data_IF_299881156872
#
_entry.id   IF_299881156872
#
_cell.length_a   1.000
_cell.length_b   1.000
_cell.length_c   1.000
_cell.angle_alpha   90.00
_cell.angle_beta   90.00
_cell.angle_gamma   90.00
#
_symmetry.space_group_name_H-M   'P 1'
#
loop_
_entity.id
_entity.type
_entity.pdbx_description
1 polymer ?
#
# COMPACT_ATOMS: atom_id res chain seq x y z
N UNK A 1 -15.80 -1.45 10.12
CA UNK A 1 -15.43 -1.83 12.03
C UNK A 1 -15.30 -3.15 12.10
N UNK A 2 -15.85 -4.43 12.12
CA UNK A 2 -15.68 -5.66 12.46
C UNK A 2 -15.47 -6.94 11.26
N UNK A 3 -15.34 -6.04 10.11
CA UNK A 3 -14.35 -6.77 8.97
C UNK A 3 -13.36 -6.30 8.85
N UNK A 4 -12.86 -5.22 9.10
CA UNK A 4 -11.64 -4.31 8.97
C UNK A 4 -10.59 -5.01 10.31
N UNK A 5 -11.28 -5.79 11.37
CA UNK A 5 -10.48 -5.99 12.50
C UNK A 5 -10.06 -7.28 12.22
N UNK A 6 -11.49 -8.07 11.15
CA UNK A 6 -10.58 -9.79 11.02
C UNK A 6 -10.00 -9.89 9.77
N UNK A 7 -10.20 -8.90 9.13
CA UNK A 7 -8.92 -8.73 7.88
C UNK A 7 -7.25 -8.10 8.60
N UNK A 8 -7.31 -7.33 9.22
CA UNK A 8 -6.38 -7.38 10.22
C UNK A 8 -5.83 -8.12 10.95
N UNK A 9 -6.01 -9.47 11.64
CA UNK A 9 -6.30 -10.43 12.31
C UNK A 9 -5.43 -11.05 10.76
N UNK A 10 -6.25 -11.99 10.19
CA UNK A 10 -5.96 -12.95 9.06
C UNK A 10 -4.77 -12.67 8.44
N UNK A 11 -4.47 -11.11 8.29
CA UNK A 11 -3.20 -10.43 7.42
C UNK A 11 -1.90 -11.01 8.63
N UNK A 12 -2.17 -11.34 10.02
CA UNK A 12 -1.14 -10.81 11.10
C UNK A 12 -0.90 -12.03 11.16
N UNK A 13 -2.29 -13.43 10.71
CA UNK A 13 -1.82 -14.82 11.07
C UNK A 13 -1.49 -15.41 9.83
N UNK A 14 -1.51 -15.23 8.49
CA UNK A 14 -1.22 -15.79 7.27
C UNK A 14 0.46 -14.70 6.76
N UNK A 15 1.08 -14.36 7.30
CA UNK A 15 2.15 -13.65 7.04
C UNK A 15 3.29 -14.34 7.49
N UNK A 16 4.22 -14.89 6.59
CA UNK A 16 5.48 -15.49 7.43
C UNK A 16 6.14 -14.07 7.81
N UNK A 17 6.48 -14.51 9.07
CA UNK A 17 7.33 -13.70 9.91
C UNK A 17 8.82 -14.08 10.17
N UNK A 18 9.80 -13.85 9.73
CA UNK A 18 11.30 -13.99 9.96
C UNK A 18 12.20 -12.58 11.09
N UNK A 19 13.00 -13.35 11.74
CA UNK A 19 14.02 -12.60 12.54
C UNK A 19 15.25 -11.84 11.74
N UNK A 20 15.44 -10.69 11.88
CA UNK A 20 16.39 -10.04 10.81
C UNK A 20 17.64 -10.53 10.01
N UNK A 21 18.15 -11.62 11.38
CA UNK A 21 19.62 -11.78 10.95
C UNK A 21 19.03 -13.66 10.11
N UNK A 22 17.85 -14.15 10.30
CA UNK A 22 17.05 -15.04 8.73
C UNK A 22 17.17 -14.31 8.03
N UNK A 23 16.49 -13.18 7.36
CA UNK A 23 16.63 -12.54 6.36
C UNK A 23 17.66 -11.90 5.61
N UNK A 24 18.75 -11.82 6.50
CA UNK A 24 19.69 -11.23 5.89
C UNK A 24 20.32 -12.46 5.17
N UNK A 25 20.73 -13.77 6.11
CA UNK A 25 21.35 -14.87 5.62
C UNK A 25 20.62 -15.45 4.43
N UNK A 26 19.38 -15.08 3.75
CA UNK A 26 18.57 -15.67 3.07
C UNK A 26 17.99 -14.90 1.61
N UNK A 27 18.62 -13.37 2.09
CA UNK A 27 18.07 -12.31 1.26
C UNK A 27 17.77 -12.62 -0.14
N UNK A 28 18.14 -13.09 -1.08
CA UNK A 28 17.54 -13.34 -2.43
C UNK A 28 16.95 -14.23 -2.63
N UNK A 29 16.53 -15.73 -1.92
CA UNK A 29 15.80 -16.40 -2.00
C UNK A 29 14.28 -15.88 -1.20
N UNK A 30 14.34 -15.33 -0.46
CA UNK A 30 13.14 -14.36 0.19
C UNK A 30 13.22 -13.53 -0.87
N UNK A 31 13.63 -13.12 -1.95
CA UNK A 31 13.23 -11.92 -2.49
C UNK A 31 12.21 -12.78 -3.92
N UNK A 32 12.76 -14.04 -4.36
CA UNK A 32 11.94 -15.30 -5.24
C UNK A 32 11.14 -14.90 -4.47
N UNK A 33 10.88 -15.50 -3.22
CA UNK A 33 9.44 -15.73 -2.88
C UNK A 33 8.27 -14.08 -2.73
N UNK A 34 9.13 -13.29 -3.03
CA UNK A 34 8.32 -11.94 -2.39
C UNK A 34 8.04 -11.76 -4.29
N UNK A 35 8.88 -11.83 -5.31
CA UNK A 35 8.45 -12.09 -6.64
C UNK A 35 7.52 -12.74 -7.27
N UNK A 36 7.19 -13.90 -6.19
CA UNK A 36 5.81 -15.07 -6.44
C UNK A 36 4.49 -14.42 -5.80
N UNK A 37 5.05 -13.34 -5.42
CA UNK A 37 3.01 -12.44 -4.33
C UNK A 37 3.33 -12.99 -3.36
N UNK A 38 4.26 -13.75 -2.52
CA UNK A 38 4.32 -13.38 -0.90
C UNK A 38 4.97 -12.42 -0.45
N UNK A 39 4.56 -12.18 1.20
CA UNK A 39 4.53 -11.27 1.83
C UNK A 39 5.39 -12.10 3.14
N UNK A 40 6.29 -11.09 3.54
CA UNK A 40 7.39 -11.30 4.00
C UNK A 40 7.93 -10.60 5.58
N UNK A 41 7.45 -10.79 6.69
CA UNK A 41 7.12 -9.54 8.23
C UNK A 41 8.79 -9.92 8.75
N UNK A 42 8.96 -8.74 9.14
CA UNK A 42 10.31 -9.06 9.63
C UNK A 42 10.49 -8.34 11.25
N UNK A 43 11.08 -9.24 11.62
CA UNK A 43 10.65 -9.44 13.38
C UNK A 43 12.43 -8.52 13.80
N UNK A 44 12.09 -7.87 14.90
CA UNK A 44 13.83 -7.23 14.75
C UNK A 44 13.52 -7.03 16.56
N UNK A 45 15.11 -6.86 17.33
CA UNK A 45 15.40 -6.56 18.70
C UNK A 45 14.81 -7.66 19.79
N UNK A 46 15.27 -7.52 20.93
CA UNK A 46 14.99 -8.42 22.12
C UNK A 46 13.62 -9.29 21.92
N UNK A 47 12.40 -8.57 21.63
CA UNK A 47 11.25 -8.43 21.55
C UNK A 47 10.39 -10.03 20.84
N UNK A 48 11.24 -9.32 19.46
CA UNK A 48 11.12 -10.38 18.13
C UNK A 48 9.55 -9.56 17.48
N UNK A 49 9.53 -8.24 18.13
CA UNK A 49 8.61 -7.05 17.34
C UNK A 49 8.55 -7.34 15.88
N UNK A 50 7.39 -7.39 14.91
CA UNK A 50 7.73 -7.36 13.24
C UNK A 50 7.33 -6.06 13.38
N UNK A 51 8.59 -5.06 12.54
CA UNK A 51 8.58 -3.97 12.55
C UNK A 51 8.86 -3.45 10.99
N UNK A 52 8.41 -4.31 9.51
CA UNK A 52 8.71 -4.14 8.63
C UNK A 52 8.11 -5.44 7.86
N UNK A 53 7.56 -5.29 6.61
CA UNK A 53 6.88 -5.70 5.72
C UNK A 53 7.73 -5.50 4.19
N UNK A 54 8.03 -6.63 3.69
CA UNK A 54 8.53 -7.00 2.34
C UNK A 54 7.39 -7.38 1.30
N UNK A 55 6.55 -6.28 0.55
CA UNK A 55 6.08 -6.84 -0.42
C UNK A 55 6.26 -6.68 -1.86
N UNK A 56 5.43 -7.40 -2.73
CA UNK A 56 5.67 -7.41 -3.85
C UNK A 56 5.54 -5.81 -4.18
N UNK A 57 6.03 -5.39 -5.49
CA UNK A 57 6.00 -4.07 -5.84
C UNK A 57 4.61 -3.69 -6.41
N UNK A 58 3.97 -4.32 -6.51
CA UNK A 58 2.54 -4.58 -7.64
C UNK A 58 1.90 -3.95 -6.26
N UNK A 59 1.59 -5.20 -4.95
CA UNK A 59 1.01 -4.97 -3.97
C UNK A 59 0.94 -3.47 -3.42
N UNK A 60 2.39 -2.86 -3.02
CA UNK A 60 3.09 -1.82 -2.65
C UNK A 60 1.96 -0.60 -3.47
N UNK A 61 2.30 -0.59 -4.64
CA UNK A 61 1.72 0.29 -5.61
C UNK A 61 0.10 0.18 -5.34
N UNK A 62 -0.55 -0.95 -5.30
CA UNK A 62 -2.07 -1.05 -5.16
C UNK A 62 -2.55 -0.34 -3.58
N UNK A 63 -1.43 -0.40 -2.57
CA UNK A 63 -1.82 -0.26 -1.03
C UNK A 63 -1.93 1.38 -1.20
N UNK A 64 -0.65 2.19 -2.19
CA UNK A 64 -0.30 3.36 -2.22
C UNK A 64 -1.49 4.13 -3.29
N UNK A 65 -2.47 3.09 -3.99
CA UNK A 65 -3.36 3.63 -4.71
C UNK A 65 -4.36 4.58 -3.68
N UNK A 66 -4.83 5.75 -4.19
CA UNK A 66 -5.87 6.52 -3.27
C UNK A 66 -7.25 5.84 -3.33
N UNK A 67 -7.70 5.14 -2.33
CA UNK A 67 -9.49 4.85 -2.48
C UNK A 67 -9.79 6.13 -2.97
N UNK A 68 -10.67 5.92 -4.56
CA UNK A 68 -11.54 7.25 -4.62
C UNK A 68 -12.63 7.38 -4.20
N UNK A 69 -13.56 8.15 -3.34
CA UNK A 69 -14.54 8.81 -2.91
C UNK A 69 -15.57 7.69 -3.46
N UNK A 70 -17.02 8.28 -3.49
CA UNK A 70 -18.23 7.63 -3.02
C UNK A 70 -18.61 8.06 -5.00
N UNK A 71 -17.72 8.75 -5.58
CA UNK A 71 -17.41 8.88 -6.70
C UNK A 71 -16.93 8.19 -8.12
N UNK A 72 -16.15 7.63 -7.44
CA UNK A 72 -15.15 6.68 -8.55
C UNK A 72 -16.20 5.71 -9.14
N UNK A 73 -15.93 5.69 -10.37
CA UNK A 73 -16.07 5.15 -11.71
C UNK A 73 -17.99 5.72 -11.64
N UNK A 74 -18.73 6.79 -10.85
CA UNK A 74 -19.81 7.35 -11.27
C UNK A 74 -19.55 8.89 -12.14
N UNK A 75 -18.65 9.61 -12.45
CA UNK A 75 -18.39 10.34 -13.01
C UNK A 75 -17.42 10.50 -14.23
N UNK A 76 -17.63 11.23 -14.60
CA UNK A 76 -16.67 11.68 -16.01
C UNK A 76 -16.17 12.81 -15.91
N UNK A 77 -14.95 13.05 -16.10
CA UNK A 77 -14.48 14.67 -15.53
C UNK A 77 -13.84 15.11 -17.01
N UNK A 78 -14.21 15.99 -17.67
CA UNK A 78 -13.96 17.05 -18.78
C UNK A 78 -13.57 17.93 -18.60
N UNK A 79 -12.69 18.70 -19.40
CA UNK A 79 -11.98 19.45 -19.12
C UNK A 79 -11.92 20.60 -20.60
N UNK A 80 -13.08 21.47 -20.62
CA UNK A 80 -13.34 22.57 -21.33
C UNK A 80 -12.04 23.52 -21.76
N UNK A 81 -11.63 23.29 -23.09
CA UNK A 81 -10.93 25.11 -24.27
C UNK A 81 -11.34 26.38 -22.90
N UNK A 82 -12.62 26.25 -23.11
CA UNK A 82 -13.54 27.35 -22.82
C UNK A 82 -13.92 27.69 -20.69
N UNK A 83 -13.01 27.24 -19.96
CA UNK A 83 -13.12 26.89 -18.66
C UNK A 83 -11.59 28.01 -18.40
N UNK A 84 -10.73 28.44 -19.05
CA UNK A 84 -10.10 29.30 -19.11
C UNK A 84 -10.58 30.37 -18.43
N UNK A 85 -9.81 30.99 -17.55
CA UNK A 85 -10.34 32.05 -16.59
C UNK A 85 -9.03 33.09 -16.53
N UNK A 86 -8.88 34.32 -17.03
CA UNK A 86 -7.80 34.82 -16.67
C UNK A 86 -7.94 35.47 -14.90
N UNK A 87 -6.83 35.73 -14.13
CA UNK A 87 -6.73 36.47 -13.63
C UNK A 87 -7.87 37.73 -12.84
N UNK A 88 -7.61 38.63 -13.88
CA UNK A 88 -7.99 39.68 -13.49
C UNK A 88 -9.90 39.23 -13.51
N UNK A 89 -9.98 38.39 -14.48
CA UNK A 89 -11.72 37.96 -14.25
C UNK A 89 -12.18 37.64 -12.97
N UNK A 90 -11.07 36.66 -12.41
CA UNK A 90 -11.23 35.99 -11.09
C UNK A 90 -11.39 36.88 -9.95
N UNK A 91 -10.24 37.73 -10.03
CA UNK A 91 -10.39 38.87 -8.61
C UNK A 91 -11.72 39.90 -8.57
N UNK A 92 -12.47 40.13 -10.05
CA UNK A 92 -13.60 41.05 -10.04
C UNK A 92 -14.94 40.14 -9.83
N UNK A 93 -14.82 38.87 -9.14
CA UNK A 93 -15.68 38.24 -8.91
C UNK A 93 -16.38 38.41 -7.30
#
# INVERSE_FOLDING_TARGET
>A
MQLDYVVHICYYIYMKTLPVAKVRMNFSALLKEVELGNEIGIAFGRKQETIAVIVPIEEYKRIKARKLGTLEGKVKVEFSEDWTITDEEFINV
#
